data_IF_303852582825
#
_entry.id   IF_303852582825
#
_cell.length_a   1.000
_cell.length_b   1.000
_cell.length_c   1.000
_cell.angle_alpha   90.00
_cell.angle_beta   90.00
_cell.angle_gamma   90.00
#
_symmetry.space_group_name_H-M   'P 1'
#
loop_
_entity.id
_entity.type
_entity.pdbx_description
1 polymer ?
#
# COMPACT_ATOMS: atom_id res chain seq x y z
N UNK A 1 9.99 29.97 -0.01
CA UNK A 1 11.65 29.99 -0.67
C UNK A 1 12.61 31.42 -0.58
N UNK A 2 13.88 31.39 -0.69
CA UNK A 2 14.42 32.67 -0.86
C UNK A 2 13.99 33.85 -1.71
N UNK A 3 13.11 32.77 -2.83
CA UNK A 3 12.44 34.25 -4.26
C UNK A 3 11.51 34.83 -3.04
N UNK A 4 10.93 34.46 -2.32
CA UNK A 4 9.36 34.84 -1.70
C UNK A 4 8.37 34.08 -2.67
N UNK A 5 8.40 33.24 -3.24
CA UNK A 5 7.32 32.02 -3.89
C UNK A 5 7.03 31.35 -2.78
N UNK A 6 5.63 30.80 -2.35
CA UNK A 6 5.26 29.95 -2.11
C UNK A 6 4.96 28.35 -2.59
N UNK A 7 6.16 27.71 -2.68
CA UNK A 7 5.94 25.99 -3.19
C UNK A 7 4.44 24.83 -2.66
N UNK A 8 3.58 24.95 -3.88
CA UNK A 8 2.47 23.56 -3.09
C UNK A 8 2.47 22.72 -3.70
N UNK A 9 3.98 22.39 -4.39
CA UNK A 9 3.35 20.59 -5.07
C UNK A 9 4.33 20.94 -6.53
N UNK A 10 2.68 21.34 -7.28
CA UNK A 10 2.87 21.39 -8.38
C UNK A 10 2.65 22.64 -9.06
N UNK A 11 2.73 23.71 -8.15
CA UNK A 11 2.82 25.49 -8.59
C UNK A 11 3.37 26.07 -7.44
N UNK A 12 4.32 27.20 -8.09
CA UNK A 12 4.28 28.20 -7.28
C UNK A 12 3.82 29.13 -6.90
N UNK A 13 3.11 29.72 -6.08
CA UNK A 13 2.18 31.12 -5.74
C UNK A 13 3.30 32.09 -6.23
N UNK A 14 3.03 33.50 -6.27
CA UNK A 14 3.34 34.53 -5.97
C UNK A 14 2.34 35.14 -5.13
N UNK A 15 2.26 35.44 -3.38
CA UNK A 15 1.58 35.87 -2.25
C UNK A 15 1.00 37.17 -2.54
N UNK A 16 2.29 37.90 -3.13
CA UNK A 16 1.95 39.20 -3.23
C UNK A 16 0.89 40.10 -4.70
N UNK A 17 0.70 38.62 -5.95
CA UNK A 17 -0.16 38.84 -6.57
C UNK A 17 -1.22 37.57 -6.18
N UNK A 18 -1.05 37.35 -5.44
CA UNK A 18 -2.89 36.17 -5.33
C UNK A 18 -2.73 35.61 -6.31
N UNK A 19 -1.71 34.90 -6.90
CA UNK A 19 -1.72 34.11 -8.25
C UNK A 19 -0.68 33.35 -9.01
N UNK A 20 -1.01 32.00 -9.46
CA UNK A 20 0.11 31.20 -9.73
C UNK A 20 1.03 32.08 -10.44
N UNK A 21 2.88 31.67 -10.45
CA UNK A 21 3.20 32.05 -11.47
C UNK A 21 3.44 31.10 -12.89
N UNK A 22 2.37 30.07 -13.10
CA UNK A 22 2.82 28.80 -14.00
C UNK A 22 1.24 28.83 -14.33
N UNK A 23 1.12 28.20 -15.50
CA UNK A 23 -0.75 27.80 -15.96
C UNK A 23 -1.10 26.75 -15.28
N UNK A 24 -2.18 26.36 -14.62
CA UNK A 24 -2.69 24.83 -14.35
C UNK A 24 -2.45 23.86 -15.43
N UNK A 25 -1.06 22.73 -15.07
CA UNK A 25 -1.06 21.79 -15.42
C UNK A 25 -1.91 20.74 -15.98
N UNK A 26 -3.09 20.68 -15.35
CA UNK A 26 -4.18 20.29 -14.89
C UNK A 26 -5.58 20.55 -16.09
N UNK A 27 -5.03 21.90 -16.61
CA UNK A 27 -5.78 22.51 -17.49
C UNK A 27 -7.08 23.00 -17.07
N UNK A 28 -7.95 23.57 -17.23
CA UNK A 28 -9.37 24.11 -16.74
C UNK A 28 -10.46 23.30 -15.62
N UNK A 29 -9.57 22.78 -15.19
CA UNK A 29 -10.03 21.76 -14.10
C UNK A 29 -11.14 22.84 -12.88
N UNK A 30 -10.40 23.97 -12.13
CA UNK A 30 -10.83 24.71 -11.60
C UNK A 30 -11.45 25.66 -12.17
N UNK A 31 -11.49 26.26 -13.20
CA UNK A 31 -12.40 26.98 -14.08
C UNK A 31 -10.88 27.54 -15.32
N UNK A 32 -12.02 28.40 -16.44
CA UNK A 32 -10.82 29.31 -17.08
C UNK A 32 -9.67 29.33 -16.84
N UNK A 33 -9.45 29.99 -15.82
CA UNK A 33 -8.33 31.25 -16.01
C UNK A 33 -7.12 30.14 -14.96
N UNK A 34 -6.66 29.72 -15.70
CA UNK A 34 -5.46 28.80 -14.73
C UNK A 34 -3.81 28.94 -14.37
N UNK A 35 -4.47 30.53 -14.38
CA UNK A 35 -3.37 31.07 -13.18
C UNK A 35 -4.02 31.57 -11.48
N UNK A 36 -5.57 31.59 -11.38
CA UNK A 36 -6.16 32.15 -10.35
C UNK A 36 -6.01 31.33 -9.45
N UNK A 37 -5.74 31.46 -8.27
CA UNK A 37 -5.27 31.29 -6.97
C UNK A 37 -6.88 31.34 -6.39
N UNK A 38 -7.16 29.51 -5.85
CA UNK A 38 -8.56 29.69 -5.40
C UNK A 38 -10.08 30.59 -5.31
N UNK A 39 -9.57 30.82 -7.04
CA UNK A 39 -11.12 31.41 -7.04
C UNK A 39 -11.34 32.60 -6.49
N UNK A 40 -9.85 33.23 -6.64
CA UNK A 40 -10.16 34.64 -5.91
C UNK A 40 -10.45 34.68 -4.61
N UNK A 41 -10.55 33.59 -3.77
CA UNK A 41 -11.25 33.68 -2.42
C UNK A 41 -10.38 32.76 -0.98
N UNK A 42 -9.18 33.22 -1.21
CA UNK A 42 -8.33 32.82 -0.05
C UNK A 42 -8.96 32.66 1.20
N UNK A 43 -9.62 33.30 1.89
CA UNK A 43 -10.22 33.42 3.12
C UNK A 43 -11.14 32.00 3.44
N UNK A 44 -11.96 31.50 2.14
CA UNK A 44 -12.72 30.39 2.43
C UNK A 44 -11.97 29.04 1.84
N UNK A 45 -11.20 29.35 0.77
CA UNK A 45 -10.62 27.98 0.33
C UNK A 45 -9.19 28.02 0.50
N UNK A 46 -8.70 27.02 0.59
CA UNK A 46 -6.71 26.82 0.04
C UNK A 46 -6.32 25.75 -1.11
N UNK A 47 -5.99 25.57 -1.42
CA UNK A 47 -5.11 24.75 -2.42
C UNK A 47 -3.94 23.74 -2.25
N UNK A 48 -4.08 22.71 -1.68
CA UNK A 48 -3.21 22.08 -0.73
C UNK A 48 -1.83 21.66 -1.68
N UNK A 49 -2.46 21.14 -2.87
CA UNK A 49 -1.63 20.47 -4.44
C UNK A 49 -0.97 21.50 -4.93
N UNK A 50 -1.52 22.49 -4.87
CA UNK A 50 -1.25 23.41 -6.06
C UNK A 50 -2.27 22.90 -7.85
N UNK A 51 -3.31 22.22 -7.78
CA UNK A 51 -4.30 22.05 -8.62
C UNK A 51 -5.74 21.86 -7.75
N UNK A 52 -5.72 22.08 -6.73
CA UNK A 52 -7.35 21.80 -6.16
C UNK A 52 -7.59 22.82 -4.91
N UNK A 53 -8.81 23.69 -5.41
CA UNK A 53 -9.41 24.53 -4.82
C UNK A 53 -9.85 23.69 -3.48
N UNK A 54 -9.94 23.59 -2.58
CA UNK A 54 -10.14 23.19 -1.13
C UNK A 54 -10.95 24.20 0.23
N UNK A 55 -12.24 23.59 0.63
CA UNK A 55 -12.66 24.61 1.79
C UNK A 55 -11.72 24.59 3.08
N UNK A 56 -11.15 25.50 3.67
CA UNK A 56 -10.74 25.69 4.69
C UNK A 56 -11.83 25.16 6.10
N UNK A 57 -11.73 24.25 6.81
CA UNK A 57 -12.34 23.49 7.32
C UNK A 57 -11.61 24.69 9.10
N UNK A 58 -12.79 25.17 9.69
CA UNK A 58 -12.42 26.11 11.09
C UNK A 58 -12.48 24.94 11.96
N UNK A 59 -11.42 24.81 12.67
CA UNK A 59 -11.38 24.17 13.64
C UNK A 59 -12.50 24.84 15.01
N UNK A 60 -13.26 24.75 15.21
CA UNK A 60 -14.35 25.05 16.17
C UNK A 60 -14.46 23.84 17.69
N UNK A 61 -14.20 24.19 18.54
CA UNK A 61 -14.04 23.26 20.17
C UNK A 61 -15.65 22.73 20.47
N UNK A 62 -15.53 21.69 20.69
CA UNK A 62 -16.65 21.36 22.28
C UNK A 62 -18.06 20.58 21.72
N UNK A 63 -18.15 19.52 22.15
CA UNK A 63 -19.55 18.72 22.27
C UNK A 63 -20.99 19.35 22.02
N UNK A 64 -21.00 17.68 21.02
CA UNK A 64 -22.66 17.42 21.84
C UNK A 64 -23.73 17.48 20.15
N UNK A 65 -24.23 16.22 20.58
CA UNK A 65 -25.41 15.76 20.01
C UNK A 65 -25.75 15.63 18.48
N UNK A 66 -25.92 14.33 18.13
CA UNK A 66 -27.26 14.02 17.50
C UNK A 66 -27.22 14.06 16.20
N UNK A 67 -27.74 13.14 15.15
CA UNK A 67 -27.95 12.55 13.62
C UNK A 67 -27.29 11.78 13.06
N UNK A 68 -27.20 10.67 12.98
CA UNK A 68 -27.88 9.99 11.73
C UNK A 68 -27.59 10.21 10.37
N UNK A 69 -27.02 8.99 9.60
CA UNK A 69 -28.25 8.11 9.17
C UNK A 69 -26.89 6.81 8.82
N UNK A 70 -27.80 5.37 9.53
CA UNK A 70 -27.18 4.30 9.03
C UNK A 70 -28.04 3.78 7.48
N UNK A 71 -26.97 3.48 6.83
CA UNK A 71 -27.20 2.39 5.73
C UNK A 71 -26.49 1.83 4.80
N UNK A 72 -25.91 1.57 5.57
CA UNK A 72 -25.15 0.26 5.14
C UNK A 72 -26.07 -0.76 4.68
N UNK A 73 -26.09 -1.09 3.47
CA UNK A 73 -27.17 -2.19 2.82
C UNK A 73 -26.87 -2.31 1.38
N UNK A 74 -26.31 -3.65 1.67
CA UNK A 74 -26.15 -4.28 0.46
C UNK A 74 -25.42 -3.44 -1.14
N UNK A 75 -24.28 -3.35 -1.32
CA UNK A 75 -23.89 -3.32 -2.83
C UNK A 75 -23.31 -4.48 -2.99
N UNK A 76 -23.66 -6.14 -3.12
CA UNK A 76 -23.11 -7.09 -4.28
C UNK A 76 -23.30 -6.75 -5.77
N UNK A 77 -22.45 -6.11 -6.00
CA UNK A 77 -22.37 -5.80 -7.85
C UNK A 77 -22.00 -7.02 -8.39
N UNK A 78 -22.19 -7.61 -8.94
CA UNK A 78 -22.56 -8.71 -9.65
C UNK A 78 -21.35 -8.26 -10.98
N UNK A 79 -20.85 -9.03 -11.62
CA UNK A 79 -19.79 -9.20 -12.58
C UNK A 79 -20.35 -9.62 -13.69
N UNK A 80 -20.87 -8.53 -14.29
CA UNK A 80 -21.27 -9.02 -16.15
C UNK A 80 -21.24 -7.13 -16.35
N UNK A 81 -20.51 -6.67 -17.39
CA UNK A 81 -20.50 -5.79 -18.85
C UNK A 81 -20.57 -4.58 -18.54
N UNK A 82 -20.33 -3.50 -19.32
CA UNK A 82 -21.00 -2.75 -19.79
C UNK A 82 -19.90 -1.82 -20.69
N UNK A 83 -20.32 -0.64 -21.32
CA UNK A 83 -19.79 -0.29 -22.84
C UNK A 83 -19.83 1.52 -22.72
N UNK A 84 -18.52 1.69 -22.94
CA UNK A 84 -18.43 3.11 -23.73
C UNK A 84 -18.83 4.68 -23.24
N UNK A 85 -17.95 5.05 -22.44
CA UNK A 85 -17.64 7.10 -22.70
C UNK A 85 -19.01 7.86 -22.61
N UNK A 86 -19.75 7.72 -21.37
CA UNK A 86 -19.93 8.61 -20.69
C UNK A 86 -19.58 8.89 -18.85
N UNK A 87 -18.65 7.84 -18.78
CA UNK A 87 -18.35 6.80 -17.46
C UNK A 87 -17.72 7.19 -16.44
N UNK A 88 -16.73 8.13 -17.64
CA UNK A 88 -15.48 8.22 -16.47
C UNK A 88 -14.81 8.75 -15.19
N UNK A 89 -15.79 9.96 -14.51
CA UNK A 89 -15.71 10.44 -13.55
C UNK A 89 -16.44 9.85 -12.40
N UNK A 90 -17.61 9.43 -12.96
CA UNK A 90 -18.72 8.76 -11.49
C UNK A 90 -18.43 7.33 -11.67
N UNK A 91 -17.74 6.66 -12.30
CA UNK A 91 -16.89 5.84 -12.21
C UNK A 91 -15.59 5.51 -11.76
N UNK A 92 -14.75 6.59 -11.76
CA UNK A 92 -13.24 7.04 -11.09
C UNK A 92 -13.75 7.25 -9.63
N UNK A 93 -15.21 8.20 -9.65
CA UNK A 93 -15.22 8.44 -8.01
C UNK A 93 -15.57 7.22 -7.12
N UNK A 94 -16.66 5.98 -8.08
CA UNK A 94 -17.10 5.56 -7.08
C UNK A 94 -15.56 4.45 -7.25
N UNK A 95 -14.81 4.05 -7.75
CA UNK A 95 -13.28 3.36 -8.02
C UNK A 95 -12.88 3.70 -6.30
N UNK A 96 -13.01 5.10 -6.69
CA UNK A 96 -12.05 5.76 -5.08
C UNK A 96 -12.63 5.51 -3.65
N UNK A 97 -13.87 5.95 -3.95
CA UNK A 97 -14.92 5.37 -2.81
C UNK A 97 -14.92 4.01 -2.57
N UNK A 98 -14.99 2.67 -3.44
CA UNK A 98 -14.68 1.33 -2.91
C UNK A 98 -13.58 1.10 -2.38
N UNK A 99 -12.13 1.71 -2.95
CA UNK A 99 -10.67 1.33 -2.49
C UNK A 99 -10.59 1.74 -1.31
N UNK A 100 -11.30 2.91 -1.19
CA UNK A 100 -11.00 3.66 0.35
C UNK A 100 -11.95 2.87 1.73
N UNK A 101 -12.67 2.22 0.78
CA UNK A 101 -13.63 1.53 2.29
C UNK A 101 -13.36 -0.12 2.30
N UNK A 102 -12.03 -0.51 1.22
CA UNK A 102 -11.37 -1.54 1.76
C UNK A 102 -10.53 -1.24 1.99
N UNK A 103 -9.30 0.22 1.99
CA UNK A 103 -8.61 0.22 2.87
C UNK A 103 -8.81 0.71 4.47
N UNK A 104 -9.95 0.83 4.86
CA UNK A 104 -10.50 0.51 6.14
C UNK A 104 -10.93 -0.46 6.53
N UNK A 105 -11.43 -1.12 5.60
CA UNK A 105 -11.68 -2.78 6.20
C UNK A 105 -10.46 -3.30 6.19
N UNK A 106 -9.29 -3.39 5.69
CA UNK A 106 -8.00 -3.90 5.85
C UNK A 106 -7.50 -3.38 7.39
N UNK A 107 -7.57 -1.82 7.65
CA UNK A 107 -7.11 -1.03 8.58
C UNK A 107 -7.73 -2.06 10.11
N UNK A 108 -8.66 -1.95 9.55
CA UNK A 108 -10.20 -2.63 10.82
C UNK A 108 -9.99 -3.87 10.86
N UNK A 109 -9.16 -4.80 10.25
CA UNK A 109 -9.53 -6.29 10.34
C UNK A 109 -8.70 -6.71 11.67
N UNK A 110 -8.62 -7.81 12.28
CA UNK A 110 -8.60 -8.01 13.49
C UNK A 110 -6.95 -8.72 13.52
N UNK A 111 -6.36 -9.20 12.04
CA UNK A 111 -5.63 -10.02 11.45
C UNK A 111 -4.27 -9.16 11.31
N UNK A 112 -4.47 -7.81 10.71
CA UNK A 112 -4.00 -6.42 10.38
C UNK A 112 -3.51 -5.88 12.08
N UNK A 113 -4.29 -5.55 13.14
CA UNK A 113 -4.01 -5.18 14.18
C UNK A 113 -3.40 -6.16 15.14
N UNK A 114 -3.19 -7.18 14.84
CA UNK A 114 -2.56 -8.07 15.72
C UNK A 114 -1.23 -8.18 15.20
N UNK A 115 -0.89 -8.08 13.85
CA UNK A 115 0.45 -8.50 13.27
C UNK A 115 0.57 -7.34 13.99
N UNK A 116 -0.07 -6.00 13.64
CA UNK A 116 0.57 -5.08 14.19
C UNK A 116 1.13 -4.48 15.72
N UNK A 117 0.50 -5.13 16.89
CA UNK A 117 0.89 -5.67 17.84
C UNK A 117 2.07 -6.65 18.38
N UNK A 118 2.93 -7.46 17.70
CA UNK A 118 3.72 -8.72 17.46
C UNK A 118 4.92 -7.83 18.06
N UNK A 119 5.86 -8.38 19.07
CA UNK A 119 7.09 -7.26 18.76
C UNK A 119 8.07 -7.64 17.67
N UNK A 120 8.80 -6.85 17.54
CA UNK A 120 9.53 -6.97 15.96
C UNK A 120 10.81 -5.98 16.29
N UNK A 121 11.95 -6.79 16.02
CA UNK A 121 13.35 -6.64 16.58
C UNK A 121 13.65 -5.04 15.61
N UNK A 122 13.35 -5.27 14.22
CA UNK A 122 13.95 -4.29 13.59
C UNK A 122 12.55 -2.61 13.74
N UNK A 123 11.52 -2.63 14.84
CA UNK A 123 11.00 -1.63 14.87
C UNK A 123 11.13 -1.34 16.35
N UNK A 124 12.08 -2.42 17.18
CA UNK A 124 12.72 -1.69 18.27
C UNK A 124 13.46 -0.95 18.37
N UNK A 125 14.78 -1.75 17.21
CA UNK A 125 15.44 -0.93 17.04
C UNK A 125 15.77 0.47 16.24
N UNK A 126 14.41 0.72 14.99
CA UNK A 126 14.33 2.16 14.72
C UNK A 126 14.22 3.17 15.80
N UNK A 127 13.30 2.27 17.14
CA UNK A 127 12.63 3.32 18.15
C UNK A 127 13.82 2.99 19.38
N UNK A 128 15.15 3.11 19.32
CA UNK A 128 16.30 3.18 19.64
C UNK A 128 15.83 2.01 21.24
N UNK A 129 15.80 1.12 20.84
CA UNK A 129 15.05 0.04 22.14
C UNK A 129 15.84 -0.77 22.15
N UNK A 130 15.90 -1.80 23.30
CA UNK A 130 16.59 -3.26 23.49
C UNK A 130 15.84 -4.23 22.42
N UNK A 131 16.61 -4.68 21.50
CA UNK A 131 15.85 -5.46 20.65
C UNK A 131 16.49 -6.87 20.40
N UNK A 132 17.52 -7.02 20.90
CA UNK A 132 18.31 -8.53 20.68
C UNK A 132 17.75 -9.99 21.02
N UNK A 133 16.86 -9.91 22.19
CA UNK A 133 16.51 -11.02 22.59
C UNK A 133 15.00 -11.18 21.91
N UNK A 134 14.75 -10.12 21.17
CA UNK A 134 13.33 -10.55 20.36
C UNK A 134 14.02 -10.86 18.96
N UNK A 135 15.21 -10.40 18.52
CA UNK A 135 15.73 -10.53 17.19
C UNK A 135 16.02 -11.63 17.31
N UNK A 136 16.52 -12.80 18.25
CA UNK A 136 16.88 -13.89 18.78
C UNK A 136 15.80 -14.25 18.45
N UNK A 137 14.80 -14.73 19.66
CA UNK A 137 13.53 -15.35 18.90
C UNK A 137 12.94 -15.30 17.31
N UNK A 138 13.13 -14.02 16.66
CA UNK A 138 13.02 -14.08 15.59
C UNK A 138 13.89 -15.18 14.97
N UNK A 139 15.19 -15.29 15.41
CA UNK A 139 15.69 -15.77 14.61
C UNK A 139 15.55 -17.55 14.04
N UNK A 140 15.06 -17.80 15.53
CA UNK A 140 14.14 -19.00 16.17
C UNK A 140 13.71 -19.27 15.31
N UNK A 141 11.92 -18.68 15.09
CA UNK A 141 11.05 -18.84 14.38
C UNK A 141 11.56 -18.69 12.60
N UNK A 142 12.30 -17.76 12.27
CA UNK A 142 12.81 -18.09 10.61
C UNK A 142 13.13 -19.95 10.84
N UNK A 143 14.14 -20.01 11.75
CA UNK A 143 14.82 -21.41 11.45
C UNK A 143 13.68 -22.95 11.45
N UNK A 144 12.66 -22.05 12.43
CA UNK A 144 11.48 -23.85 12.54
C UNK A 144 10.87 -23.33 11.09
N UNK A 145 10.56 -22.05 10.65
CA UNK A 145 9.44 -22.02 9.21
C UNK A 145 10.77 -22.73 8.26
N UNK A 146 11.96 -22.40 8.31
CA UNK A 146 12.31 -23.20 7.24
C UNK A 146 12.69 -24.82 7.20
N UNK A 147 12.72 -25.07 8.44
CA UNK A 147 12.49 -26.64 8.26
C UNK A 147 11.03 -26.99 7.83
N UNK A 148 9.56 -26.52 8.31
CA UNK A 148 8.92 -26.93 8.00
C UNK A 148 8.90 -26.46 6.16
N UNK A 149 8.89 -25.52 5.70
CA UNK A 149 9.25 -25.61 4.29
C UNK A 149 9.67 -26.59 3.68
N UNK A 150 11.10 -27.27 4.56
CA UNK A 150 11.88 -28.10 3.85
C UNK A 150 11.28 -29.48 4.32
N UNK A 151 10.63 -29.48 4.85
CA UNK A 151 9.93 -30.78 5.35
C UNK A 151 8.37 -31.03 4.10
N UNK A 152 7.82 -29.81 4.00
CA UNK A 152 6.84 -29.68 2.83
C UNK A 152 7.51 -29.96 0.70
N UNK A 153 8.91 -29.31 0.91
CA UNK A 153 9.34 -29.94 -0.07
C UNK A 153 9.95 -31.53 -0.30
N UNK A 154 9.85 -32.04 0.69
CA UNK A 154 10.57 -33.39 0.44
C UNK A 154 9.51 -34.59 0.63
N UNK A 155 8.36 -33.77 1.39
CA UNK A 155 6.76 -34.77 1.41
C UNK A 155 6.25 -35.03 0.23
N UNK A 156 6.50 -33.61 -0.67
CA UNK A 156 5.26 -33.18 -1.66
C UNK A 156 6.21 -33.32 -2.89
N UNK A 157 7.20 -33.35 -2.68
CA UNK A 157 8.14 -33.15 -4.24
C UNK A 157 7.76 -31.71 -5.14
N UNK A 158 7.74 -30.58 -4.01
CA UNK A 158 7.70 -29.12 -4.82
C UNK A 158 8.75 -28.25 -4.63
N UNK A 159 8.57 -27.32 -5.32
CA UNK A 159 9.97 -26.10 -5.24
C UNK A 159 9.68 -25.79 -3.85
N UNK A 160 10.69 -25.14 -3.77
CA UNK A 160 11.28 -24.33 -2.29
C UNK A 160 9.94 -23.61 -2.32
N UNK A 161 10.17 -22.77 -3.06
CA UNK A 161 8.67 -21.46 -3.53
C UNK A 161 7.72 -22.33 -3.27
N UNK A 162 7.03 -22.89 -3.49
CA UNK A 162 5.04 -23.54 -3.75
C UNK A 162 5.61 -24.34 -1.78
N UNK A 163 6.62 -24.78 -1.25
CA UNK A 163 6.39 -25.26 0.07
C UNK A 163 5.92 -23.99 1.11
N UNK A 164 7.26 -22.88 0.70
CA UNK A 164 7.24 -21.43 1.59
C UNK A 164 5.40 -20.88 1.37
N UNK A 165 4.99 -20.89 0.12
CA UNK A 165 3.82 -20.31 0.06
C UNK A 165 2.45 -21.47 0.92
N UNK A 166 2.61 -22.85 0.24
CA UNK A 166 1.66 -23.59 1.14
C UNK A 166 1.70 -23.56 2.61
N UNK A 167 2.88 -23.29 3.63
CA UNK A 167 3.07 -23.25 4.87
C UNK A 167 2.80 -21.61 5.22
N UNK A 168 3.04 -20.97 4.97
CA UNK A 168 2.97 -19.43 4.89
C UNK A 168 1.31 -19.43 4.88
N UNK A 169 0.52 -19.87 4.72
CA UNK A 169 -0.80 -19.55 4.31
C UNK A 169 -2.10 -20.31 5.15
N UNK A 170 -0.69 -21.71 6.13
CA UNK A 170 -1.53 -22.03 7.23
C UNK A 170 -1.63 -22.09 8.28
N UNK A 171 -2.67 -22.44 8.64
CA UNK A 171 -2.74 -22.11 10.44
C UNK A 171 -1.80 -22.53 11.61
N UNK A 172 -1.19 -23.78 11.15
CA UNK A 172 0.21 -23.74 11.82
C UNK A 172 1.34 -22.34 11.79
N UNK A 173 1.46 -22.02 10.74
CA UNK A 173 2.22 -20.71 10.41
C UNK A 173 1.62 -19.53 11.41
N UNK A 174 -0.01 -19.55 11.24
CA UNK A 174 -0.90 -17.97 12.05
C UNK A 174 0.12 -18.52 13.61
N UNK A 175 -0.52 -19.36 14.24
CA UNK A 175 -0.45 -20.21 15.24
C UNK A 175 1.33 -20.15 15.95
N UNK A 176 2.08 -20.15 14.88
CA UNK A 176 3.12 -19.81 15.45
C UNK A 176 3.70 -18.14 15.33
N UNK A 177 3.27 -17.73 14.74
CA UNK A 177 3.29 -16.13 15.10
C UNK A 177 2.24 -15.56 16.34
N UNK A 178 1.30 -15.82 15.99
CA UNK A 178 0.45 -15.42 17.56
C UNK A 178 0.12 -16.17 18.87
N UNK A 179 0.13 -17.46 18.72
CA UNK A 179 0.45 -18.43 20.20
C UNK A 179 1.94 -18.70 20.70
N UNK A 180 2.81 -18.78 19.69
CA UNK A 180 4.04 -19.85 20.30
C UNK A 180 5.16 -18.31 20.23
N UNK A 181 4.92 -17.96 19.45
CA UNK A 181 6.41 -16.90 19.16
C UNK A 181 6.35 -15.66 19.76
N UNK A 182 4.99 -14.96 19.06
CA UNK A 182 4.32 -13.68 19.41
C UNK A 182 5.71 -12.33 19.09
N UNK A 183 6.08 -12.88 17.97
CA UNK A 183 7.05 -12.05 17.37
C UNK A 183 6.99 -12.18 15.99
N UNK A 184 7.18 -11.19 15.24
CA UNK A 184 8.42 -11.02 13.58
C UNK A 184 8.46 -9.54 13.27
N UNK A 185 9.17 -9.79 11.86
CA UNK A 185 9.38 -8.26 11.22
C UNK A 185 8.57 -8.50 9.43
N UNK A 186 8.86 -7.26 8.74
CA UNK A 186 8.13 -7.13 7.94
C UNK A 186 8.04 -8.39 7.22
N UNK A 187 9.03 -9.39 6.97
CA UNK A 187 8.58 -10.29 6.20
C UNK A 187 7.66 -11.88 6.53
N UNK A 188 7.71 -11.66 7.53
CA UNK A 188 6.58 -12.54 8.25
C UNK A 188 5.56 -12.10 8.60
N UNK A 189 5.45 -10.96 8.67
CA UNK A 189 4.00 -10.26 8.80
C UNK A 189 3.44 -9.95 7.67
N UNK A 190 4.19 -9.79 6.48
CA UNK A 190 3.42 -9.65 4.75
C UNK A 190 2.87 -11.44 4.37
N UNK A 191 3.58 -12.08 4.85
CA UNK A 191 3.52 -13.17 4.15
C UNK A 191 2.33 -13.45 4.94
N UNK A 192 1.79 -13.27 6.14
CA UNK A 192 0.47 -13.49 6.78
C UNK A 192 -0.76 -12.85 6.16
N UNK A 193 -0.20 -11.73 5.77
CA UNK A 193 -0.92 -10.72 5.57
C UNK A 193 -1.67 -11.18 3.88
N UNK A 194 -0.57 -11.74 2.98
CA UNK A 194 -0.62 -11.68 1.90
C UNK A 194 -2.12 -13.16 1.71
N UNK A 195 -1.73 -13.98 2.36
CA UNK A 195 -2.75 -15.07 2.52
C UNK A 195 -4.31 -14.49 2.79
N UNK A 196 -4.29 -13.86 3.79
CA UNK A 196 -5.47 -13.22 3.93
C UNK A 196 -5.96 -11.88 3.17
N UNK A 197 -5.07 -11.45 2.51
CA UNK A 197 -5.72 -10.36 1.36
C UNK A 197 -6.70 -11.11 0.15
N UNK A 198 -5.20 -12.37 0.02
CA UNK A 198 -6.48 -13.09 -1.24
C UNK A 198 -7.40 -14.36 -0.74
N UNK A 199 -7.52 -13.98 0.30
CA UNK A 199 -8.65 -14.68 1.11
C UNK A 199 -9.74 -14.08 0.68
N UNK A 200 -9.54 -12.74 1.32
CA UNK A 200 -10.83 -12.00 1.38
C UNK A 200 -10.93 -11.50 0.11
N UNK A 201 -10.33 -11.32 -0.53
CA UNK A 201 -10.44 -10.09 -1.37
C UNK A 201 -9.81 -10.91 -2.74
N UNK A 202 -10.89 -12.15 -3.27
CA UNK A 202 -9.98 -13.52 -4.07
C UNK A 202 -10.15 -12.67 -5.92
N UNK A 203 -10.76 -11.90 -6.14
CA UNK A 203 -10.75 -11.11 -7.18
C UNK A 203 -9.93 -10.10 -7.80
N UNK A 204 -8.92 -9.96 -6.48
CA UNK A 204 -7.82 -8.75 -6.06
C UNK A 204 -6.31 -9.40 -6.76
N UNK A 205 -5.53 -8.96 -7.37
CA UNK A 205 -4.25 -9.75 -7.68
C UNK A 205 -3.47 -9.09 -5.99
N UNK A 206 -2.83 -10.31 -5.16
CA UNK A 206 -2.10 -9.41 -4.24
C UNK A 206 -0.62 -10.05 -4.74
N UNK A 207 0.30 -9.41 -4.54
CA UNK A 207 1.83 -9.23 -4.71
C UNK A 207 2.54 -8.87 -3.34
N UNK A 208 3.14 -9.53 -2.84
CA UNK A 208 4.28 -9.42 -1.88
C UNK A 208 5.56 -8.75 -2.78
N UNK A 209 5.86 -7.39 -2.03
CA UNK A 209 7.24 -6.67 -2.28
C UNK A 209 8.17 -7.17 -1.85
N UNK A 210 9.13 -7.63 -2.00
CA UNK A 210 10.60 -7.67 -1.13
C UNK A 210 12.15 -7.28 -1.91
N UNK A 211 12.45 -6.29 -1.30
CA UNK A 211 13.24 -5.41 -1.59
C UNK A 211 14.86 -5.57 -0.59
N UNK A 212 15.68 -5.60 -0.78
CA UNK A 212 17.12 -5.79 0.16
C UNK A 212 17.60 -4.42 0.21
N UNK A 213 17.47 -3.41 -1.05
CA UNK A 213 17.72 -2.05 -1.25
C UNK A 213 16.54 -1.28 -1.37
N UNK A 214 16.21 -0.48 -0.32
CA UNK A 214 15.85 -0.55 0.97
C UNK A 214 15.68 -1.48 1.47
N UNK A 215 16.30 -2.63 3.18
CA UNK A 215 15.64 -4.02 3.06
C UNK A 215 13.80 -3.97 3.65
N UNK A 216 12.93 -3.64 3.16
CA UNK A 216 11.66 -4.22 3.61
C UNK A 216 10.73 -5.16 2.60
N UNK A 217 9.64 -5.17 3.01
CA UNK A 217 8.92 -6.05 2.48
C UNK A 217 7.24 -5.56 2.86
N UNK A 218 6.33 -5.88 1.93
CA UNK A 218 5.16 -5.07 2.08
C UNK A 218 4.28 -5.83 0.71
N UNK A 219 2.63 -5.79 1.17
CA UNK A 219 2.03 -6.12 -0.08
C UNK A 219 1.30 -5.03 -0.69
N UNK A 220 0.96 -5.15 -2.17
CA UNK A 220 0.25 -4.46 -2.95
C UNK A 220 -0.82 -5.05 -4.01
N UNK A 221 -2.34 -4.67 -3.49
CA UNK A 221 -3.24 -5.18 -3.48
C UNK A 221 -3.87 -4.17 -4.93
N UNK A 222 -4.13 -5.17 -6.10
CA UNK A 222 -5.36 -4.97 -7.08
C UNK A 222 -4.66 -4.04 -7.96
N UNK A 223 -3.00 -4.28 -7.84
CA UNK A 223 -2.37 -3.49 -9.27
C UNK A 223 -2.34 -4.42 -10.53
N UNK A 224 -2.99 -3.29 -11.65
CA UNK A 224 -2.36 -3.66 -12.93
C UNK A 224 -0.72 -3.90 -13.60
N UNK A 225 -1.02 -5.67 -13.63
CA UNK A 225 0.45 -5.90 -14.11
C UNK A 225 1.21 -5.53 -15.16
N UNK A 226 0.00 -5.32 -16.45
CA UNK A 226 0.52 -4.34 -17.11
C UNK A 226 2.03 -3.13 -16.80
N UNK A 227 1.41 -2.52 -15.83
CA UNK A 227 2.50 -1.34 -15.44
C UNK A 227 3.64 -1.82 -14.55
N UNK A 228 4.71 -1.49 -14.17
CA UNK A 228 6.31 -1.74 -13.96
C UNK A 228 6.08 -1.48 -12.59
N UNK A 229 6.52 -2.27 -11.57
CA UNK A 229 6.31 -2.13 -10.06
C UNK A 229 7.33 -1.20 -9.72
N UNK A 230 8.54 -0.84 -10.58
CA UNK A 230 8.99 0.31 -10.13
C UNK A 230 8.60 1.23 -10.53
N UNK A 231 7.19 1.57 -11.11
CA UNK A 231 6.67 3.13 -11.55
C UNK A 231 5.02 2.86 -10.66
N UNK A 232 5.51 3.19 -9.59
CA UNK A 232 4.26 3.78 -8.83
C UNK A 232 3.00 4.62 -9.48
N UNK A 233 4.09 5.51 -10.25
CA UNK A 233 3.15 7.03 -10.71
C UNK A 233 2.23 6.43 -11.65
N UNK A 234 2.08 5.17 -12.39
CA UNK A 234 1.44 4.76 -13.39
C UNK A 234 0.78 3.50 -13.10
N UNK A 235 0.82 3.01 -11.97
CA UNK A 235 -0.20 2.20 -11.43
C UNK A 235 -1.60 2.59 -10.82
N UNK A 236 -2.43 1.86 -11.47
CA UNK A 236 -3.97 2.24 -11.58
C UNK A 236 -4.32 2.51 -10.10
N UNK A 237 -5.32 3.63 -10.10
CA UNK A 237 -5.65 4.39 -8.79
C UNK A 237 -6.25 3.46 -7.75
N UNK A 238 -6.84 2.74 -7.96
CA UNK A 238 -7.45 1.30 -6.89
C UNK A 238 -6.49 0.60 -6.94
N UNK A 239 -5.18 0.54 -6.60
CA UNK A 239 -3.86 -0.11 -5.82
C UNK A 239 -3.74 0.71 -4.87
N UNK A 240 -3.45 -0.38 -3.48
CA UNK A 240 -3.59 -0.10 -2.25
C UNK A 240 -1.93 -0.86 -2.11
N UNK A 241 -1.07 -0.06 -1.33
CA UNK A 241 -0.08 -0.81 -0.16
C UNK A 241 -0.49 -1.01 1.23
N UNK A 242 -0.29 -2.38 1.02
CA UNK A 242 -0.88 -2.59 2.36
C UNK A 242 0.54 -3.28 3.39
N UNK A 243 0.65 -2.73 4.71
CA UNK A 243 1.80 -2.63 5.59
C UNK A 243 1.98 -2.96 6.66
N UNK A 244 1.36 -4.21 7.25
CA UNK A 244 1.87 -4.66 8.57
C UNK A 244 2.62 -4.08 9.65
N UNK A 245 3.95 -4.12 9.14
CA UNK A 245 4.59 -3.88 9.90
C UNK A 245 4.77 -2.51 10.25
N UNK A 246 4.42 -1.68 9.44
CA UNK A 246 4.24 -0.11 9.54
C UNK A 246 2.76 0.41 10.37
N UNK A 247 2.03 -0.89 10.20
CA UNK A 247 0.30 -0.49 10.58
C UNK A 247 -0.26 0.67 9.75
N UNK A 248 0.15 0.21 8.16
CA UNK A 248 -0.11 1.14 7.84
C UNK A 248 -0.79 0.39 5.90
N UNK A 249 -1.87 1.00 5.77
CA UNK A 249 -2.80 0.53 3.94
C UNK A 249 -2.79 2.32 3.52
N UNK A 250 -1.56 2.04 2.64
CA UNK A 250 -1.86 3.46 1.52
C UNK A 250 -3.01 3.21 0.42
N UNK A 251 -2.95 4.26 0.22
CA UNK A 251 -3.95 4.64 -1.21
C UNK A 251 -2.69 4.63 -2.42
N UNK A 252 -2.76 4.72 -3.69
CA UNK A 252 -1.49 4.65 -4.28
C UNK A 252 -1.20 6.08 -4.55
N UNK A 253 -2.01 7.50 -3.78
CA UNK A 253 -1.51 8.92 -4.18
C UNK A 253 -0.87 8.61 -2.95
N UNK A 254 -1.63 8.27 -1.45
CA UNK A 254 -0.78 8.28 -0.17
C UNK A 254 0.99 8.00 -0.39
N UNK A 255 0.72 6.45 -1.15
CA UNK A 255 2.37 5.70 -1.16
C UNK A 255 3.47 6.70 -1.91
N UNK A 256 2.33 7.24 -3.04
CA UNK A 256 3.75 8.35 -3.85
C UNK A 256 4.26 9.35 -3.16
N UNK A 257 3.46 9.96 -1.52
CA UNK A 257 4.12 10.96 -0.60
C UNK A 257 5.13 10.39 -0.03
N UNK A 258 4.88 8.86 0.26
CA UNK A 258 5.48 8.19 1.32
C UNK A 258 7.19 7.44 0.50
N UNK A 259 6.82 7.43 -0.48
CA UNK A 259 7.58 6.36 -1.27
C UNK A 259 8.82 6.57 -1.40
N UNK A 260 9.81 6.33 -0.40
CA UNK A 260 11.32 7.40 0.11
C UNK A 260 12.05 6.10 0.66
N UNK A 261 13.60 6.22 0.68
CA UNK A 261 14.09 4.91 1.40
C UNK A 261 14.42 5.16 2.74
N UNK A 262 13.77 6.70 3.22
CA UNK A 262 13.65 7.19 4.60
C UNK A 262 12.67 6.87 5.32
N UNK A 263 11.47 5.82 4.43
CA UNK A 263 10.18 5.56 4.69
C UNK A 263 10.46 3.91 4.71
N UNK A 264 11.65 3.13 4.21
CA UNK A 264 11.61 1.77 3.97
C UNK A 264 11.26 1.27 2.48
N UNK A 265 10.81 2.69 2.07
CA UNK A 265 10.34 2.24 0.53
C UNK A 265 11.17 3.05 -0.73
N UNK A 266 10.84 3.97 -1.38
CA UNK A 266 12.48 3.85 -2.61
C UNK A 266 11.68 3.08 -3.68
N UNK A 267 10.80 2.46 -3.81
CA UNK A 267 10.65 1.48 -5.05
C UNK A 267 10.14 2.73 -6.44
N UNK A 268 11.70 2.39 -7.45
CA UNK A 268 11.90 3.66 -8.54
C UNK A 268 12.27 3.12 -9.81
N UNK A 269 12.51 3.55 -10.85
CA UNK A 269 12.82 2.93 -11.92
C UNK A 269 14.85 3.02 -11.84
N UNK A 270 14.78 3.53 -10.79
CA UNK A 270 16.60 3.68 -10.46
C UNK A 270 17.08 2.64 -9.91
N UNK A 271 16.44 2.02 -8.76
CA UNK A 271 16.08 0.52 -8.07
C UNK A 271 17.45 -0.30 -8.25
N UNK A 272 18.38 -0.31 -7.09
CA UNK A 272 19.65 -0.98 -7.05
C UNK A 272 19.06 -2.04 -6.43
N UNK A 273 20.12 -3.40 -6.55
CA UNK A 273 20.06 -4.68 -4.91
C UNK A 273 19.15 -5.69 -6.21
N UNK A 274 18.45 -6.10 -5.03
CA UNK A 274 17.31 -7.61 -5.62
C UNK A 274 16.23 -7.03 -5.21
N UNK A 275 14.87 -7.23 -6.18
CA UNK A 275 14.10 -7.24 -5.79
C UNK A 275 13.44 -8.25 -6.08
N UNK A 276 12.26 -9.42 -5.36
CA UNK A 276 11.42 -10.44 -5.07
C UNK A 276 10.15 -10.30 -5.05
N UNK A 277 9.28 -10.30 -6.12
CA UNK A 277 7.97 -10.08 -6.34
C UNK A 277 7.84 -11.34 -6.13
N UNK A 278 6.26 -11.93 -5.54
CA UNK A 278 5.09 -13.25 -5.34
C UNK A 278 4.08 -12.66 -5.53
N UNK A 279 3.47 -12.84 -6.82
CA UNK A 279 2.22 -12.63 -7.60
C UNK A 279 0.90 -13.69 -6.86
N UNK A 280 -0.04 -13.43 -6.82
CA UNK A 280 -0.88 -14.31 -6.30
C UNK A 280 -2.23 -13.70 -7.12
N UNK A 281 -2.10 -14.46 -8.28
CA UNK A 281 -3.92 -14.57 -9.33
C UNK A 281 -5.20 -14.62 -8.09
N UNK A 282 -4.99 -16.05 -7.78
CA UNK A 282 -6.28 -16.44 -7.13
C UNK A 282 -5.04 -17.57 -6.26
N UNK A 283 -6.68 -18.36 -5.78
CA UNK A 283 -5.75 -19.73 -5.14
C UNK A 283 -4.81 -20.62 -5.87
N UNK A 284 -5.05 -20.39 -6.80
CA UNK A 284 -4.08 -21.91 -7.75
C UNK A 284 -2.90 -20.93 -8.05
N UNK A 285 -3.06 -19.93 -8.71
CA UNK A 285 -2.62 -19.21 -10.16
C UNK A 285 -1.41 -18.43 -9.45
N UNK A 286 0.22 -18.66 -9.14
CA UNK A 286 1.30 -17.87 -8.25
C UNK A 286 2.56 -17.37 -9.49
N UNK A 287 3.02 -16.44 -9.45
CA UNK A 287 4.45 -16.01 -9.74
C UNK A 287 5.51 -15.86 -9.42
N UNK A 288 6.63 -16.09 -9.07
CA UNK A 288 7.91 -15.53 -8.86
C UNK A 288 8.95 -14.94 -9.82
N UNK A 289 8.84 -13.27 -9.64
CA UNK A 289 9.82 -12.27 -10.67
C UNK A 289 11.02 -12.33 -9.33
N UNK A 290 12.17 -12.54 -9.85
CA UNK A 290 13.75 -12.05 -9.16
C UNK A 290 14.12 -10.83 -10.36
N UNK A 291 14.21 -9.78 -9.74
CA UNK A 291 15.24 -8.65 -10.06
C UNK A 291 16.21 -8.25 -9.51
N UNK A 292 17.07 -7.78 -10.54
CA UNK A 292 18.61 -7.64 -10.18
C UNK A 292 18.54 -5.84 -10.78
N UNK A 293 18.45 -4.87 -9.86
CA UNK A 293 17.97 -3.57 -10.36
C UNK A 293 16.56 -3.44 -10.48
N UNK A 294 16.20 -3.27 -12.03
CA UNK A 294 14.99 -3.04 -12.59
C UNK A 294 15.08 -4.07 -13.52
N UNK A 295 16.29 -5.19 -13.74
CA UNK A 295 16.25 -6.00 -14.91
C UNK A 295 15.62 -7.58 -14.37
N UNK A 296 14.50 -8.02 -14.54
CA UNK A 296 14.19 -9.42 -14.80
C UNK A 296 15.38 -10.46 -14.90
N UNK A 297 15.62 -11.02 -14.07
CA UNK A 297 16.79 -12.35 -13.81
C UNK A 297 15.83 -13.67 -13.79
N UNK A 298 14.70 -13.82 -13.08
CA UNK A 298 14.22 -15.19 -12.79
C UNK A 298 12.77 -14.87 -12.82
N UNK A 299 11.65 -16.51 -13.28
CA UNK A 299 10.43 -15.99 -13.90
C UNK A 299 9.90 -17.63 -13.11
N UNK A 300 9.17 -17.98 -12.22
CA UNK A 300 8.82 -19.15 -11.50
C UNK A 300 7.19 -18.85 -12.00
N UNK A 301 6.27 -19.46 -12.68
CA UNK A 301 5.11 -20.00 -12.49
C UNK A 301 4.50 -21.24 -12.62
N UNK A 302 3.46 -21.31 -10.97
CA UNK A 302 3.16 -22.32 -10.71
C UNK A 302 1.67 -22.48 -10.90
N UNK A 303 1.05 -23.29 -11.50
CA UNK A 303 -0.30 -23.22 -11.48
C UNK A 303 -0.73 -24.79 -10.26
#
# INVERSE_FOLDING_TARGET
DSSGLCYYGARYLAPWLTRWISPDSAGAVDGLNLYVYVGNNPLKYRDPTGHVKTKIEQENAEEGAIGGINNIAAIKLDAGEYVKAEESALSLDLKMERIKAIQQEILQSDIFKKLGELKSSTRLYYEKLPYRDVDNEINVLRSDVKNRIADIEKKHGVSSNRAAMRFTASDEFKDMLFEQYKVGNCGEFTDMMMSELNKNYPEMIVEKVSMDKPDHVFNVLNRDQSTSIFNPEKWNDDSLVVDPWKRTVYTKQEFLLVNSPSNFYGLNDRMQGKTEIKVQHNESLMSFLLFKGIKLKGEESTL
#
